data_IF_190077993474
#
_entry.id   IF_190077993474
#
_cell.length_a   1.000
_cell.length_b   1.000
_cell.length_c   1.000
_cell.angle_alpha   90.00
_cell.angle_beta   90.00
_cell.angle_gamma   90.00
#
_symmetry.space_group_name_H-M   'P 1'
#
loop_
_entity.id
_entity.type
_entity.pdbx_description
1 polymer ?
#
# COMPACT_ATOMS: atom_id res chain seq x y z
N UNK A 1 -7.44 -11.07 -3.94
CA UNK A 1 -6.29 -10.27 -3.76
C UNK A 1 -6.53 -8.76 -2.98
N UNK A 2 -5.66 -8.69 -2.20
CA UNK A 2 -6.00 -7.61 -1.13
C UNK A 2 -5.01 -6.63 -0.98
N UNK A 3 -4.88 -4.98 -1.39
CA UNK A 3 -3.93 -4.12 -1.27
C UNK A 3 -4.57 -3.21 -0.31
N UNK A 4 -3.21 -3.00 1.24
CA UNK A 4 -3.82 -2.13 2.08
C UNK A 4 -2.72 -1.15 1.56
N UNK A 5 -3.29 0.08 1.57
CA UNK A 5 -2.38 1.08 1.62
C UNK A 5 -2.23 2.19 2.92
N UNK A 6 -1.37 2.59 3.38
CA UNK A 6 -1.60 3.50 4.51
C UNK A 6 -0.39 5.09 4.32
N UNK A 7 -1.46 5.84 4.12
CA UNK A 7 -1.26 7.27 4.17
C UNK A 7 -1.08 8.24 4.84
N UNK A 8 -1.42 9.25 4.06
CA UNK A 8 -2.07 10.36 4.86
C UNK A 8 -2.20 11.54 3.96
N UNK A 9 -3.18 12.55 4.39
CA UNK A 9 -3.61 14.13 3.63
C UNK A 9 -1.90 14.66 3.04
N UNK A 10 -2.63 15.38 1.86
CA UNK A 10 -1.50 16.10 1.70
C UNK A 10 -0.10 15.13 0.98
N UNK A 11 -0.68 13.92 -0.02
CA UNK A 11 1.15 12.95 0.31
C UNK A 11 0.78 12.62 -1.16
N UNK A 12 1.48 13.13 -2.19
CA UNK A 12 1.32 12.88 -3.99
C UNK A 12 1.38 11.60 -4.17
N UNK A 13 2.42 10.58 -3.38
CA UNK A 13 2.64 9.78 -3.50
C UNK A 13 1.84 8.84 -3.14
N UNK A 14 0.77 8.94 -1.95
CA UNK A 14 -0.05 7.98 -1.57
C UNK A 14 -1.46 8.14 -2.42
N UNK A 15 -1.36 9.20 -3.00
CA UNK A 15 -3.02 9.61 -3.99
C UNK A 15 -2.33 8.95 -5.37
N UNK A 16 -1.12 8.80 -5.69
CA UNK A 16 -0.66 8.18 -6.85
C UNK A 16 -0.71 6.86 -6.64
N UNK A 17 -0.70 6.80 -5.63
CA UNK A 17 -1.00 5.07 -5.20
C UNK A 17 -2.04 4.63 -5.18
N UNK A 18 -3.06 5.36 -5.03
CA UNK A 18 -4.19 4.83 -5.10
C UNK A 18 -4.95 5.23 -6.72
N UNK A 19 -4.17 6.04 -7.42
CA UNK A 19 -4.76 6.54 -9.07
C UNK A 19 -4.73 4.88 -9.19
N UNK A 20 -3.18 4.19 -9.31
CA UNK A 20 -2.70 3.21 -9.67
C UNK A 20 -3.36 2.10 -9.87
N UNK A 21 -3.58 1.66 -8.34
CA UNK A 21 -4.68 0.69 -8.33
C UNK A 21 -6.22 0.81 -8.97
N UNK A 22 -6.56 1.99 -8.77
CA UNK A 22 -7.92 2.63 -9.40
C UNK A 22 -7.65 2.04 -11.19
N UNK A 23 -6.44 2.76 -11.84
CA UNK A 23 -6.42 2.25 -13.03
C UNK A 23 -6.38 1.52 -13.82
N UNK A 24 -5.54 0.18 -12.76
CA UNK A 24 -5.80 -1.14 -13.38
C UNK A 24 -6.66 -2.27 -12.76
N UNK A 25 -7.43 -1.27 -11.95
CA UNK A 25 -8.65 -2.02 -11.69
C UNK A 25 -8.78 -3.11 -10.33
N UNK A 26 -7.68 -2.79 -9.65
CA UNK A 26 -7.32 -3.39 -8.53
C UNK A 26 -7.75 -3.01 -7.11
N UNK A 27 -8.74 -4.03 -6.21
CA UNK A 27 -9.33 -3.71 -5.48
C UNK A 27 -8.14 -3.18 -4.05
N UNK A 28 -7.98 -1.83 -3.55
CA UNK A 28 -7.31 -1.97 -2.31
C UNK A 28 -8.73 -1.15 -1.19
N UNK A 29 -7.39 -1.28 -0.26
CA UNK A 29 -8.32 -0.51 0.73
C UNK A 29 -7.00 0.68 1.18
N UNK A 30 -7.73 1.94 1.52
CA UNK A 30 -6.98 3.25 1.75
C UNK A 30 -7.04 3.26 3.02
N UNK A 31 -5.76 3.82 3.85
CA UNK A 31 -6.05 3.84 5.74
C UNK A 31 -4.95 5.08 5.81
N UNK A 32 -5.72 6.06 6.35
CA UNK A 32 -4.78 6.96 6.80
C UNK A 32 -4.96 7.33 8.37
N UNK A 33 -3.36 7.63 8.18
CA UNK A 33 -2.86 8.14 9.59
C UNK A 33 -3.28 9.00 10.14
N UNK A 34 -3.75 10.07 9.29
CA UNK A 34 -4.27 11.08 9.98
C UNK A 34 -5.78 11.22 10.15
N UNK A 35 -6.61 10.55 9.79
CA UNK A 35 -7.36 10.32 10.25
C UNK A 35 -8.51 10.53 11.66
N UNK A 36 -9.09 11.36 11.49
CA UNK A 36 -9.51 12.24 12.69
C UNK A 36 -9.87 11.37 13.89
N UNK A 37 -10.94 9.94 13.28
CA UNK A 37 -11.92 9.18 13.79
C UNK A 37 -10.79 7.94 14.41
N UNK A 38 -10.53 7.47 13.01
CA UNK A 38 -9.70 6.18 13.12
C UNK A 38 -7.67 5.97 12.95
N UNK A 39 -7.39 7.48 12.98
CA UNK A 39 -5.84 7.39 12.80
C UNK A 39 -5.09 6.80 13.92
N UNK A 40 -5.62 6.83 14.96
CA UNK A 40 -4.36 6.18 16.07
C UNK A 40 -4.62 4.80 15.75
N UNK A 41 -5.88 4.29 15.84
CA UNK A 41 -5.89 2.81 15.44
C UNK A 41 -4.79 2.66 14.53
N UNK A 42 -4.93 3.39 13.20
CA UNK A 42 -4.43 2.58 11.93
C UNK A 42 -2.90 2.89 11.87
N UNK A 43 -2.21 4.40 13.04
CA UNK A 43 -0.99 4.00 13.22
C UNK A 43 -0.53 2.70 13.71
N UNK A 44 -1.47 2.51 15.10
CA UNK A 44 -1.03 1.44 16.03
C UNK A 44 -1.02 0.29 15.42
N UNK A 45 -1.61 -0.36 14.16
CA UNK A 45 -1.54 -1.04 13.30
C UNK A 45 -0.81 -1.24 12.55
N UNK A 46 -0.37 -0.12 12.16
CA UNK A 46 0.77 -0.31 10.98
C UNK A 46 2.20 -0.22 11.76
N UNK A 47 2.48 -0.31 12.93
CA UNK A 47 3.47 -0.18 13.57
C UNK A 47 3.55 -1.45 14.13
N UNK A 48 2.45 -2.40 14.43
CA UNK A 48 2.45 -4.04 14.57
C UNK A 48 2.90 -4.09 13.43
N UNK A 49 2.56 -4.17 12.17
CA UNK A 49 2.75 -4.40 10.70
C UNK A 49 4.34 -4.72 10.69
N UNK A 50 5.02 -3.45 10.96
CA UNK A 50 6.01 -3.03 11.06
C UNK A 50 6.82 -3.80 11.78
N UNK A 51 6.43 -3.93 13.58
CA UNK A 51 7.16 -5.02 14.16
C UNK A 51 7.45 -6.40 13.17
N UNK A 52 6.31 -6.65 13.10
CA UNK A 52 6.33 -8.43 12.98
C UNK A 52 6.85 -8.08 11.45
N UNK A 53 6.84 -7.65 10.64
CA UNK A 53 7.48 -8.07 9.17
C UNK A 53 9.44 -7.03 9.34
N UNK A 54 9.63 -6.73 10.14
CA UNK A 54 10.97 -6.34 10.56
C UNK A 54 11.08 -4.87 9.91
N UNK A 55 10.42 -4.05 9.77
CA UNK A 55 10.66 -3.06 8.81
C UNK A 55 10.63 -1.50 9.57
N UNK A 56 11.05 -0.58 9.26
CA UNK A 56 11.34 0.84 9.77
C UNK A 56 10.10 1.78 8.84
N UNK A 57 9.24 2.00 9.70
CA UNK A 57 8.50 3.17 9.04
C UNK A 57 8.82 4.11 8.71
N UNK A 58 9.15 5.03 7.69
CA UNK A 58 10.35 6.45 7.12
C UNK A 58 9.46 7.09 6.91
N UNK A 59 8.47 6.64 5.60
CA UNK A 59 7.45 7.14 4.33
C UNK A 59 6.63 6.49 4.53
N UNK A 60 5.64 7.41 3.94
CA UNK A 60 4.73 6.93 3.22
C UNK A 60 4.14 7.24 1.75
N UNK A 61 3.81 6.22 1.33
CA UNK A 61 3.16 5.29 1.46
C UNK A 61 3.55 3.98 1.66
N UNK A 62 3.03 3.18 2.82
CA UNK A 62 3.42 1.74 2.82
C UNK A 62 2.48 0.89 2.46
N UNK A 63 2.85 0.15 1.39
CA UNK A 63 1.85 -0.76 1.15
C UNK A 63 1.63 -2.17 1.08
N UNK A 64 1.03 -2.86 1.41
CA UNK A 64 1.11 -4.64 2.11
C UNK A 64 -0.30 -4.97 0.84
N UNK A 65 0.50 -6.00 0.43
CA UNK A 65 -0.30 -6.81 -0.68
C UNK A 65 -0.63 -8.43 -0.22
N UNK A 66 -1.65 -8.59 -0.29
CA UNK A 66 -2.11 -10.21 0.42
C UNK A 66 -1.26 -10.34 1.80
N UNK A 67 -1.10 -9.55 2.59
CA UNK A 67 -0.57 -9.53 3.73
C UNK A 67 0.91 -9.40 3.75
N UNK A 68 1.49 -9.30 2.21
CA UNK A 68 3.02 -8.75 2.25
C UNK A 68 3.48 -7.29 2.11
N UNK A 69 4.18 -7.13 3.04
CA UNK A 69 5.07 -5.94 2.51
C UNK A 69 5.48 -5.95 1.32
N UNK A 70 5.46 -4.74 0.72
CA UNK A 70 5.90 -4.59 -0.56
C UNK A 70 6.68 -3.19 -0.72
N UNK A 71 5.96 -1.85 0.12
CA UNK A 71 6.51 -0.88 0.19
C UNK A 71 6.35 0.15 -0.32
N UNK A 72 6.92 1.33 -0.91
CA UNK A 72 6.52 2.27 -1.54
C UNK A 72 5.51 2.22 -2.95
N UNK A 73 5.35 3.50 -3.47
CA UNK A 73 4.59 3.57 -4.55
C UNK A 73 5.78 2.90 -5.69
N UNK A 74 6.90 3.53 -5.79
CA UNK A 74 7.46 2.65 -6.67
C UNK A 74 7.55 0.98 -6.84
N UNK A 75 7.64 0.69 -5.50
CA UNK A 75 7.54 -0.81 -5.39
C UNK A 75 6.12 -1.73 -5.67
N UNK A 76 4.92 -0.75 -5.78
CA UNK A 76 3.74 -0.75 -5.90
C UNK A 76 4.01 -1.37 -7.44
N UNK A 77 4.37 -0.05 -8.37
CA UNK A 77 4.76 -0.08 -9.56
C UNK A 77 5.17 -1.25 -10.19
N UNK A 78 6.33 -1.87 -9.81
CA UNK A 78 7.17 -2.78 -9.85
C UNK A 78 6.39 -4.18 -9.46
N UNK A 79 5.31 -4.28 -8.53
CA UNK A 79 4.58 -5.43 -8.23
C UNK A 79 3.85 -5.56 -9.13
N UNK A 80 2.87 -4.76 -9.38
CA UNK A 80 2.00 -4.80 -10.69
C UNK A 80 2.28 -4.51 -11.71
N UNK A 81 3.51 -4.47 -12.41
CA UNK A 81 4.15 -4.75 -13.56
C UNK A 81 4.84 -6.43 -13.33
N UNK A 82 5.08 -7.25 -12.33
CA UNK A 82 5.28 -8.40 -12.09
C UNK A 82 4.14 -9.34 -12.31
N UNK A 83 3.30 -8.96 -12.03
CA UNK A 83 2.22 -9.46 -11.99
C UNK A 83 1.48 -9.53 -12.97
N UNK A 84 1.31 -8.43 -14.12
CA UNK A 84 0.46 -8.40 -15.09
C UNK A 84 1.67 -9.26 -15.97
N UNK A 85 3.19 -9.02 -15.84
CA UNK A 85 4.11 -10.12 -16.58
C UNK A 85 3.67 -11.63 -16.49
N UNK A 86 3.70 -11.73 -14.93
CA UNK A 86 3.11 -12.96 -15.08
C UNK A 86 1.90 -13.83 -15.58
N UNK A 87 0.88 -12.91 -15.32
CA UNK A 87 -0.29 -13.19 -15.84
C UNK A 87 -0.22 -13.16 -17.55
N UNK A 88 0.29 -12.34 -18.03
CA UNK A 88 0.58 -12.53 -19.72
C UNK A 88 1.49 -13.72 -20.11
N UNK A 89 2.71 -14.22 -19.61
CA UNK A 89 3.14 -15.08 -19.67
C UNK A 89 2.32 -16.46 -19.71
N UNK A 90 1.14 -16.50 -19.26
CA UNK A 90 0.12 -17.61 -19.44
C UNK A 90 -0.39 -17.48 -21.33
N UNK A 91 0.04 -16.35 -21.89
CA UNK A 91 -0.19 -16.34 -23.32
C UNK A 91 0.77 -17.52 -24.33
#
# INVERSE_FOLDING_TARGET
MSIVIYGKEFCNWCDRAVEVCTQYELAYIYKSLDDRFSGQDTYAELQELAVKDNIAIKTVPQIWWNGKHIGGYSDLITAIENSREYGQGGF
#
